data_IF_676760322322
#
_entry.id   IF_676760322322
#
_cell.length_a   1.000
_cell.length_b   1.000
_cell.length_c   1.000
_cell.angle_alpha   90.00
_cell.angle_beta   90.00
_cell.angle_gamma   90.00
#
_symmetry.space_group_name_H-M   'P 1'
#
loop_
_entity.id
_entity.type
_entity.pdbx_description
1 polymer ?
#
# COMPACT_ATOMS: atom_id res chain seq x y z
N UNK A 1 -8.17 -10.97 41.37
CA UNK A 1 -6.78 -10.77 40.43
C UNK A 1 -6.62 -11.66 39.14
N UNK A 2 -7.37 -11.01 38.00
CA UNK A 2 -6.32 -11.67 37.29
C UNK A 2 -6.21 -10.44 35.70
N UNK A 3 -5.87 -9.42 36.06
CA UNK A 3 -6.17 -8.08 34.56
C UNK A 3 -4.32 -7.96 34.25
N UNK A 4 -3.58 -9.07 34.50
CA UNK A 4 -2.52 -9.05 33.70
C UNK A 4 -2.03 -9.32 32.40
N UNK A 5 -3.20 -11.09 32.75
CA UNK A 5 -2.90 -11.81 31.75
C UNK A 5 -3.48 -11.30 30.18
N UNK A 6 -4.33 -11.36 30.27
CA UNK A 6 -5.49 -10.40 29.19
C UNK A 6 -4.60 -9.60 28.19
N UNK A 7 -4.06 -8.75 28.53
CA UNK A 7 -2.71 -7.98 27.63
C UNK A 7 -1.75 -8.56 26.84
N UNK A 8 -1.18 -9.44 27.34
CA UNK A 8 -0.01 -10.27 26.91
C UNK A 8 -0.23 -11.37 25.97
N UNK A 9 -1.69 -11.73 25.78
CA UNK A 9 -2.08 -12.52 25.09
C UNK A 9 -2.84 -11.75 23.45
N UNK A 10 -2.93 -10.71 24.05
CA UNK A 10 -3.43 -9.78 22.71
C UNK A 10 -2.18 -9.34 21.94
N UNK A 11 -0.67 -9.23 22.47
CA UNK A 11 0.25 -8.92 22.04
C UNK A 11 0.83 -10.29 21.73
N UNK A 12 0.58 -11.22 22.29
CA UNK A 12 1.01 -12.71 21.38
C UNK A 12 0.26 -12.58 20.26
N UNK A 13 -0.93 -12.48 19.98
CA UNK A 13 -1.65 -12.88 18.95
C UNK A 13 -1.85 -12.03 17.95
N UNK A 14 -1.45 -10.60 17.86
CA UNK A 14 -0.65 -9.50 17.04
C UNK A 14 0.61 -10.32 16.01
N UNK A 15 1.40 -10.78 17.08
CA UNK A 15 2.81 -11.49 16.58
C UNK A 15 2.70 -12.77 15.85
N UNK A 16 1.90 -13.52 16.54
CA UNK A 16 1.86 -14.84 15.73
C UNK A 16 0.97 -14.64 14.41
N UNK A 17 -0.09 -13.47 14.07
CA UNK A 17 -0.74 -12.95 13.13
C UNK A 17 0.46 -12.66 11.85
N UNK A 18 1.76 -12.10 12.33
CA UNK A 18 2.57 -11.50 11.71
C UNK A 18 3.84 -12.56 11.15
N UNK A 19 3.77 -13.47 11.58
CA UNK A 19 4.90 -14.47 11.64
C UNK A 19 3.98 -15.24 10.54
N UNK A 20 2.78 -15.26 10.56
CA UNK A 20 1.86 -16.56 9.84
C UNK A 20 1.88 -15.68 8.52
N UNK A 21 1.23 -14.61 8.10
CA UNK A 21 1.29 -14.02 7.38
C UNK A 21 2.49 -13.30 6.22
N UNK A 22 3.57 -13.63 6.98
CA UNK A 22 4.70 -13.36 6.01
C UNK A 22 5.78 -15.27 5.81
N UNK A 23 5.27 -15.70 6.55
CA UNK A 23 5.14 -17.67 6.39
C UNK A 23 4.62 -17.45 5.28
N UNK A 24 2.88 -17.17 4.84
CA UNK A 24 2.17 -17.60 3.81
C UNK A 24 2.71 -16.97 2.27
N UNK A 25 3.42 -15.84 2.60
CA UNK A 25 4.16 -14.65 1.70
C UNK A 25 5.20 -15.81 0.74
N UNK A 26 5.83 -15.84 1.63
CA UNK A 26 6.97 -17.35 1.07
C UNK A 26 6.56 -18.84 0.58
N UNK A 27 5.53 -19.04 1.66
CA UNK A 27 5.09 -20.38 0.69
C UNK A 27 4.28 -19.90 -0.58
N UNK A 28 3.77 -18.96 -0.76
CA UNK A 28 2.91 -18.66 -2.01
C UNK A 28 4.14 -18.40 -3.10
N UNK A 29 4.63 -17.40 -2.74
CA UNK A 29 6.15 -17.10 -3.61
C UNK A 29 6.73 -18.87 -4.14
N UNK A 30 6.85 -19.90 -2.96
CA UNK A 30 7.22 -20.99 -3.51
C UNK A 30 6.60 -21.69 -4.19
N UNK A 31 5.43 -21.26 -3.60
CA UNK A 31 4.62 -22.33 -4.58
C UNK A 31 4.15 -22.21 -5.68
N UNK A 32 4.23 -21.04 -6.32
CA UNK A 32 4.25 -20.47 -7.62
C UNK A 32 5.16 -20.51 -8.80
N UNK A 33 6.37 -21.05 -7.80
CA UNK A 33 7.87 -20.97 -8.52
C UNK A 33 8.07 -22.29 -8.75
N UNK A 34 7.27 -23.45 -7.63
CA UNK A 34 7.77 -24.51 -7.85
C UNK A 34 6.79 -25.34 -9.08
N UNK A 35 5.38 -25.13 -8.94
CA UNK A 35 4.31 -26.09 -9.89
C UNK A 35 4.58 -24.94 -11.38
N UNK A 36 5.07 -25.95 -12.58
CA UNK A 36 4.94 -25.49 -13.67
C UNK A 36 3.31 -24.68 -14.36
N UNK A 37 2.48 -25.49 -13.76
CA UNK A 37 0.76 -25.19 -14.10
C UNK A 37 0.74 -24.21 -13.91
N UNK A 38 1.21 -22.99 -12.88
CA UNK A 38 1.06 -21.79 -12.81
C UNK A 38 1.31 -20.97 -13.66
N UNK A 39 2.19 -21.60 -14.63
CA UNK A 39 2.94 -20.74 -15.29
C UNK A 39 2.95 -20.99 -16.91
N UNK A 40 1.94 -21.67 -16.75
CA UNK A 40 1.59 -22.63 -18.16
C UNK A 40 2.86 -23.39 -18.86
N UNK A 41 3.22 -24.27 -18.11
CA UNK A 41 4.47 -24.74 -18.30
C UNK A 41 5.58 -24.18 -19.19
N UNK A 42 5.16 -22.30 -19.15
CA UNK A 42 6.59 -21.94 -19.88
C UNK A 42 7.89 -21.87 -19.44
N UNK A 43 9.05 -22.08 -20.07
CA UNK A 43 10.62 -22.35 -19.52
C UNK A 43 10.90 -21.13 -19.20
N UNK A 44 10.33 -19.82 -19.01
CA UNK A 44 10.95 -18.42 -18.36
C UNK A 44 10.03 -18.47 -16.81
N UNK A 45 9.08 -19.09 -16.44
CA UNK A 45 8.35 -19.01 -15.58
C UNK A 45 7.73 -17.85 -15.50
N UNK A 46 7.33 -17.35 -16.55
CA UNK A 46 6.37 -15.92 -16.60
C UNK A 46 5.34 -16.05 -17.78
N UNK A 47 4.17 -15.30 -17.21
CA UNK A 47 3.00 -15.65 -17.86
C UNK A 47 2.76 -14.41 -18.95
N UNK A 48 2.93 -14.02 -19.85
CA UNK A 48 2.50 -12.90 -20.64
C UNK A 48 1.35 -12.41 -20.67
N UNK A 49 0.73 -11.23 -19.94
CA UNK A 49 -0.52 -10.62 -19.77
C UNK A 49 -0.95 -10.92 -21.75
N UNK A 50 -2.31 -11.22 -21.60
CA UNK A 50 -3.74 -11.41 -22.57
C UNK A 50 -3.80 -9.64 -23.61
N UNK A 51 -3.63 -9.47 -24.36
CA UNK A 51 -3.99 -8.34 -25.00
C UNK A 51 -5.15 -7.74 -24.45
N UNK A 52 -5.14 -6.69 -23.40
CA UNK A 52 -6.17 -6.20 -23.53
C UNK A 52 -7.44 -5.70 -23.86
N UNK A 53 -8.57 -6.18 -23.96
CA UNK A 53 -9.60 -5.86 -25.17
C UNK A 53 -10.99 -5.71 -24.20
N UNK A 54 -11.81 -4.74 -23.89
CA UNK A 54 -13.00 -4.29 -23.39
C UNK A 54 -13.80 -3.99 -24.79
N UNK A 55 -14.74 -4.66 -24.94
CA UNK A 55 -16.09 -4.70 -25.81
C UNK A 55 -15.58 -4.43 -27.21
N UNK A 56 -14.89 -5.13 -28.13
CA UNK A 56 -14.11 -4.82 -29.04
C UNK A 56 -13.17 -3.74 -29.26
N UNK A 57 -12.97 -3.11 -27.87
CA UNK A 57 -12.05 -1.94 -28.24
C UNK A 57 -10.84 -2.34 -27.87
N UNK A 58 -9.10 -2.34 -28.27
CA UNK A 58 -8.16 -2.45 -27.77
C UNK A 58 -7.33 -1.14 -27.05
N UNK A 59 -7.71 -1.94 -25.75
CA UNK A 59 -7.23 -1.00 -24.62
C UNK A 59 -5.62 -1.32 -24.36
N UNK A 60 -4.68 -1.87 -25.45
CA UNK A 60 -3.12 -2.20 -25.19
C UNK A 60 -2.23 -0.82 -25.57
N UNK A 61 -3.29 0.17 -25.39
CA UNK A 61 -2.76 1.14 -26.38
C UNK A 61 -1.69 1.78 -24.59
N UNK A 62 -0.84 2.78 -24.42
CA UNK A 62 -0.26 3.58 -22.84
C UNK A 62 -1.78 4.02 -22.81
N UNK A 63 -2.48 5.06 -23.38
CA UNK A 63 -3.76 5.77 -23.46
C UNK A 63 -5.32 4.73 -22.35
N UNK A 64 -5.24 3.43 -23.25
CA UNK A 64 -6.27 2.87 -22.84
C UNK A 64 -5.81 2.08 -21.70
N UNK A 65 -4.78 1.76 -20.86
CA UNK A 65 -4.43 1.23 -19.89
C UNK A 65 -4.33 2.21 -18.86
N UNK A 66 -4.03 3.60 -18.99
CA UNK A 66 -3.97 4.64 -18.44
C UNK A 66 -5.65 5.03 -18.03
N UNK A 67 -6.38 4.58 -18.69
CA UNK A 67 -7.75 5.46 -18.29
C UNK A 67 -8.52 4.08 -17.51
N UNK A 68 -8.22 2.78 -18.11
CA UNK A 68 -8.55 1.81 -17.01
C UNK A 68 -8.00 1.92 -16.02
N UNK A 69 -6.41 1.77 -16.09
CA UNK A 69 -6.31 1.49 -13.88
C UNK A 69 -7.10 3.11 -13.59
N UNK A 70 -7.07 4.13 -14.10
CA UNK A 70 -7.57 5.61 -13.33
C UNK A 70 -9.07 5.78 -13.27
N UNK A 71 -10.45 4.98 -14.39
CA UNK A 71 -11.29 4.53 -13.81
C UNK A 71 -11.32 3.38 -12.39
N UNK A 72 -10.76 2.27 -12.58
CA UNK A 72 -10.75 1.39 -11.73
C UNK A 72 -10.63 1.94 -10.20
N UNK A 73 -9.42 2.72 -10.12
CA UNK A 73 -8.97 3.63 -9.33
C UNK A 73 -10.12 4.67 -8.53
N UNK A 74 -10.30 5.30 -9.36
CA UNK A 74 -11.95 6.31 -8.89
C UNK A 74 -12.48 5.17 -8.51
N UNK A 75 -13.32 4.62 -9.00
CA UNK A 75 -14.58 3.97 -8.56
C UNK A 75 -14.23 2.83 -7.06
N UNK A 76 -12.79 2.17 -7.05
CA UNK A 76 -12.68 1.96 -5.98
C UNK A 76 -12.39 2.84 -5.08
N UNK A 77 -12.13 3.97 -4.89
CA UNK A 77 -11.62 4.71 -4.18
C UNK A 77 -12.93 5.57 -3.82
N UNK A 78 -14.15 5.79 -4.31
CA UNK A 78 -15.06 6.01 -4.37
C UNK A 78 -16.03 5.15 -3.33
N UNK A 79 -16.04 3.76 -3.24
CA UNK A 79 -16.47 2.84 -3.10
C UNK A 79 -15.68 2.83 -1.30
N UNK A 80 -14.64 2.84 -1.76
CA UNK A 80 -13.72 3.07 0.21
C UNK A 80 -13.97 4.36 0.75
N UNK A 81 -14.55 5.18 0.02
CA UNK A 81 -14.67 6.87 0.99
C UNK A 81 -16.45 6.56 1.62
N UNK A 82 -17.10 5.72 0.57
CA UNK A 82 -18.51 5.17 1.47
C UNK A 82 -18.05 4.17 2.59
N UNK A 83 -17.31 3.34 2.45
CA UNK A 83 -17.67 2.56 3.36
C UNK A 83 -17.21 3.29 4.58
N UNK A 84 -16.19 3.56 4.22
CA UNK A 84 -15.79 4.83 5.83
C UNK A 84 -16.52 5.32 6.87
N UNK A 85 -17.60 5.67 5.50
CA UNK A 85 -18.11 7.09 6.35
C UNK A 85 -19.53 6.04 6.53
N UNK A 86 -19.72 4.34 6.37
CA UNK A 86 -21.10 3.76 6.61
C UNK A 86 -20.89 3.71 8.24
N UNK A 87 -22.03 2.89 8.51
CA UNK A 87 -21.75 1.97 9.85
C UNK A 87 -20.78 1.20 9.94
N UNK A 88 -20.43 0.71 8.92
CA UNK A 88 -19.53 -0.15 8.72
C UNK A 88 -18.13 0.32 8.91
N UNK A 89 -17.90 1.34 8.58
CA UNK A 89 -16.86 2.04 8.61
C UNK A 89 -16.60 2.67 10.30
N UNK A 90 -17.75 2.94 10.62
CA UNK A 90 -17.88 3.37 12.17
C UNK A 90 -17.37 2.31 13.25
N UNK A 91 -18.57 0.98 12.82
CA UNK A 91 -17.64 -0.34 13.54
C UNK A 91 -15.91 -0.45 13.50
N UNK A 92 -15.56 -0.64 11.90
CA UNK A 92 -13.90 -0.72 12.62
C UNK A 92 -13.40 0.25 13.41
N UNK A 93 -13.84 1.58 13.11
CA UNK A 93 -12.75 2.54 14.03
C UNK A 93 -12.86 1.99 15.45
N UNK A 94 -14.39 1.97 15.47
CA UNK A 94 -14.37 1.86 17.21
C UNK A 94 -13.48 0.40 17.66
N UNK A 95 -13.29 -0.90 16.76
CA UNK A 95 -13.08 -1.63 16.99
C UNK A 95 -11.19 -1.47 16.89
N UNK A 96 -10.75 -0.73 16.45
CA UNK A 96 -9.18 -0.17 16.18
C UNK A 96 -8.69 0.33 17.41
N UNK A 97 -9.82 1.18 17.48
CA UNK A 97 -9.38 1.93 18.77
C UNK A 97 -9.68 1.21 20.05
N UNK A 98 -10.52 0.40 20.72
CA UNK A 98 -10.89 -0.27 21.60
C UNK A 98 -11.36 -2.02 21.31
N UNK A 99 -10.83 -2.86 21.29
CA UNK A 99 -11.94 -3.92 20.42
C UNK A 99 -12.43 -4.45 21.84
N UNK A 100 -12.17 -4.59 23.27
CA UNK A 100 -12.74 -4.75 23.98
C UNK A 100 -14.00 -3.53 24.52
N UNK A 101 -13.78 -2.85 24.25
CA UNK A 101 -14.80 -1.39 24.78
C UNK A 101 -15.83 -1.63 23.68
N UNK A 102 -15.43 -1.74 22.38
CA UNK A 102 -16.68 -2.35 20.84
C UNK A 102 -17.58 -3.70 21.31
N UNK A 103 -16.76 -4.84 22.03
CA UNK A 103 -17.64 -5.58 22.24
C UNK A 103 -18.46 -5.64 23.50
N UNK A 104 -18.27 -4.87 24.29
CA UNK A 104 -18.94 -4.35 25.45
C UNK A 104 -20.58 -3.54 24.67
N UNK A 105 -20.13 -2.71 24.05
CA UNK A 105 -21.22 -1.93 23.44
C UNK A 105 -22.15 -2.73 22.16
N UNK A 106 -22.11 -3.71 22.46
CA UNK A 106 -22.41 -5.19 21.47
C UNK A 106 -22.07 -4.97 20.17
N UNK A 107 -20.80 -4.63 19.26
CA UNK A 107 -20.46 -4.67 18.07
C UNK A 107 -19.98 -6.47 18.49
N UNK A 108 -20.45 -7.17 17.05
CA UNK A 108 -19.49 -8.55 17.08
C UNK A 108 -18.58 -8.51 16.04
N UNK A 109 -17.20 -7.98 17.22
CA UNK A 109 -15.69 -8.13 16.82
C UNK A 109 -15.50 -8.74 15.56
N UNK A 110 -15.84 -10.07 15.95
CA UNK A 110 -14.85 -10.78 15.36
C UNK A 110 -15.44 -10.97 13.59
N UNK A 111 -16.78 -10.51 13.15
CA UNK A 111 -17.74 -10.54 12.34
C UNK A 111 -16.92 -9.43 11.57
N UNK A 112 -16.86 -8.63 11.92
CA UNK A 112 -16.13 -6.92 11.71
C UNK A 112 -14.53 -7.36 11.27
N UNK A 113 -13.72 -8.12 11.56
CA UNK A 113 -12.66 -8.28 11.30
C UNK A 113 -12.47 -9.15 10.15
N UNK A 114 -13.28 -10.10 9.81
CA UNK A 114 -13.19 -10.92 8.94
C UNK A 114 -13.87 -10.37 7.64
N UNK A 115 -14.86 -8.94 7.72
CA UNK A 115 -15.23 -8.33 6.85
C UNK A 115 -13.93 -7.55 6.62
N UNK A 116 -13.45 -6.53 7.52
CA UNK A 116 -12.14 -6.04 6.96
C UNK A 116 -11.35 -6.73 6.41
N UNK A 117 -10.81 -8.22 6.66
CA UNK A 117 -10.14 -8.51 5.52
C UNK A 117 -10.50 -9.22 4.27
N UNK A 118 -11.51 -9.45 4.20
CA UNK A 118 -12.30 -9.72 3.19
C UNK A 118 -12.51 -8.74 2.52
N UNK A 119 -12.55 -7.17 2.68
CA UNK A 119 -12.12 -6.03 1.68
C UNK A 119 -11.30 -5.65 1.37
N UNK A 120 -10.18 -5.75 2.33
CA UNK A 120 -8.93 -5.73 1.69
C UNK A 120 -7.87 -6.83 0.91
N UNK A 121 -8.68 -7.67 0.79
CA UNK A 121 -8.11 -8.95 0.14
C UNK A 121 -8.63 -8.57 -1.38
N UNK A 122 -9.74 -8.12 -1.46
CA UNK A 122 -10.97 -7.81 -2.86
C UNK A 122 -10.05 -6.64 -3.43
N UNK A 123 -9.52 -5.51 -2.54
CA UNK A 123 -8.69 -4.74 -3.05
C UNK A 123 -7.17 -5.15 -3.20
N UNK A 124 -7.01 -5.46 -2.72
CA UNK A 124 -5.26 -6.26 -3.10
C UNK A 124 -5.65 -6.94 -4.41
N UNK A 125 -6.36 -7.55 -4.22
CA UNK A 125 -6.29 -8.87 -5.72
C UNK A 125 -6.42 -8.09 -7.16
N UNK A 126 -7.51 -6.56 -6.60
CA UNK A 126 -7.53 -5.83 -7.86
C UNK A 126 -6.37 -5.28 -8.26
N UNK A 127 -5.73 -4.48 -7.34
CA UNK A 127 -4.87 -3.88 -7.59
C UNK A 127 -3.17 -4.71 -7.65
N UNK A 128 -3.62 -6.33 -7.51
CA UNK A 128 -2.25 -6.49 -8.26
C UNK A 128 -2.16 -7.43 -9.41
N UNK A 129 -3.96 -7.62 -10.22
CA UNK A 129 -4.61 -7.87 -11.40
C UNK A 129 -4.31 -6.57 -12.20
N UNK A 130 -4.22 -5.35 -12.00
CA UNK A 130 -4.09 -3.97 -12.36
C UNK A 130 -2.30 -3.95 -12.33
N UNK A 131 -1.54 -4.25 -11.53
CA UNK A 131 0.11 -4.58 -11.81
C UNK A 131 -0.01 -5.19 -13.07
N UNK A 132 -0.50 -6.41 -12.65
CA UNK A 132 0.63 -7.80 -13.20
C UNK A 132 -0.09 -7.28 -15.01
N UNK A 133 -1.22 -7.07 -14.94
CA UNK A 133 -1.82 -6.67 -16.30
C UNK A 133 -1.46 -5.22 -16.92
N UNK A 134 -2.00 -4.55 -16.45
CA UNK A 134 -1.91 -2.84 -16.85
C UNK A 134 0.05 -2.40 -17.19
N UNK A 135 0.37 -2.82 -16.23
CA UNK A 135 1.63 -2.44 -15.62
C UNK A 135 2.71 -2.96 -16.26
N UNK A 136 2.73 -4.14 -15.59
CA UNK A 136 3.93 -5.17 -16.06
C UNK A 136 3.71 -5.68 -17.52
N UNK A 137 2.37 -5.78 -17.91
CA UNK A 137 2.69 -6.46 -18.85
C UNK A 137 2.78 -8.39 -18.62
N UNK A 138 3.33 -9.02 -17.68
CA UNK A 138 3.89 -9.77 -17.35
C UNK A 138 3.62 -10.44 -15.99
N UNK A 139 3.41 -11.81 -15.61
CA UNK A 139 2.92 -11.86 -14.52
C UNK A 139 3.99 -13.05 -14.23
N UNK A 140 5.09 -12.46 -12.65
CA UNK A 140 5.87 -13.60 -12.58
C UNK A 140 5.80 -13.57 -10.86
N UNK A 141 6.38 -14.62 -10.64
CA UNK A 141 6.51 -14.48 -9.01
C UNK A 141 7.47 -13.68 -8.06
N UNK A 142 8.46 -13.33 -9.25
CA UNK A 142 9.41 -12.22 -8.90
C UNK A 142 8.60 -10.74 -8.83
N UNK A 143 8.00 -10.69 -9.30
CA UNK A 143 7.07 -9.10 -9.07
C UNK A 143 6.43 -8.70 -8.14
N UNK A 144 6.07 -9.86 -7.27
CA UNK A 144 5.38 -9.61 -5.90
C UNK A 144 6.59 -10.03 -4.69
N UNK A 145 7.11 -9.64 -4.88
CA UNK A 145 8.38 -10.04 -3.39
C UNK A 145 8.01 -8.85 -2.60
N UNK A 146 8.78 -9.78 -1.23
CA UNK A 146 8.65 -8.62 0.34
C UNK A 146 9.27 -7.18 -0.30
N UNK A 147 9.80 -7.42 -0.97
CA UNK A 147 9.95 -5.29 -1.21
C UNK A 147 9.15 -4.33 -1.36
N UNK A 148 8.18 -5.30 -2.35
CA UNK A 148 7.05 -4.41 -2.55
C UNK A 148 6.36 -4.35 -1.96
N UNK A 149 5.87 -5.30 -0.95
CA UNK A 149 5.09 -5.15 0.43
C UNK A 149 5.74 -4.00 1.25
N UNK A 150 7.48 -3.84 1.83
CA UNK A 150 7.42 -3.38 2.16
C UNK A 150 7.23 -1.77 1.74
N UNK A 151 7.39 -1.42 0.63
CA UNK A 151 7.72 -0.50 -0.19
C UNK A 151 5.87 -0.01 -0.38
N UNK A 152 5.18 -0.70 -0.09
CA UNK A 152 3.59 -0.49 -0.12
C UNK A 152 3.29 0.12 1.30
N UNK A 153 3.73 -0.62 2.19
CA UNK A 153 3.99 0.00 3.82
C UNK A 153 4.48 1.19 4.19
N UNK A 154 5.40 1.50 3.45
CA UNK A 154 6.02 2.54 3.41
C UNK A 154 5.18 3.88 2.84
N UNK A 155 4.67 3.55 1.79
CA UNK A 155 3.86 4.57 0.98
C UNK A 155 2.51 5.07 2.37
N UNK A 156 1.85 4.05 3.00
CA UNK A 156 0.75 3.99 3.90
C UNK A 156 1.90 5.21 5.24
N UNK A 157 2.35 4.91 5.49
CA UNK A 157 3.23 4.76 6.74
C UNK A 157 3.50 6.76 7.14
N UNK A 158 4.47 6.43 5.52
CA UNK A 158 4.63 8.44 5.52
C UNK A 158 3.09 8.91 4.52
N UNK A 159 2.05 8.33 3.71
CA UNK A 159 1.12 9.26 3.40
C UNK A 159 -0.03 9.38 4.97
N UNK A 160 0.50 8.53 5.80
CA UNK A 160 -0.25 8.73 7.30
C UNK A 160 -1.55 7.60 7.33
N UNK A 161 -1.65 6.95 8.26
CA UNK A 161 -2.63 5.66 8.66
C UNK A 161 -3.54 6.54 9.25
N UNK A 162 -4.67 5.63 8.24
CA UNK A 162 -5.88 6.15 8.26
C UNK A 162 -6.48 7.23 7.34
N UNK A 163 -5.98 7.91 6.96
CA UNK A 163 -6.07 8.79 5.49
C UNK A 163 -6.18 8.51 4.09
N UNK A 164 -7.51 7.88 3.38
CA UNK A 164 -7.41 7.78 1.81
C UNK A 164 -6.68 8.89 0.87
N UNK A 165 -6.95 10.11 1.48
CA UNK A 165 -5.89 11.26 1.02
C UNK A 165 -4.30 10.80 1.16
N UNK A 166 -4.30 10.61 2.10
CA UNK A 166 -3.02 10.42 2.82
C UNK A 166 -2.23 9.29 2.08
N UNK A 167 -2.73 8.34 1.51
CA UNK A 167 -1.93 7.14 0.81
C UNK A 167 -1.91 7.99 -0.69
N UNK A 168 -2.18 8.32 -1.47
CA UNK A 168 -2.66 9.11 -2.41
C UNK A 168 -0.95 9.89 -2.46
N UNK A 169 -1.24 10.82 -2.00
CA UNK A 169 -0.03 11.82 -1.15
C UNK A 169 1.27 10.85 -0.88
N UNK A 170 1.08 10.02 -0.30
CA UNK A 170 2.08 8.75 0.02
C UNK A 170 3.01 8.42 -1.06
N UNK A 171 1.73 7.62 -2.09
CA UNK A 171 2.21 7.13 -3.17
C UNK A 171 2.97 8.30 -4.52
N UNK A 172 2.19 8.97 -4.37
CA UNK A 172 2.97 10.06 -5.32
C UNK A 172 4.39 10.39 -4.92
N UNK A 173 4.91 10.72 -3.63
CA UNK A 173 6.20 11.12 -2.50
C UNK A 173 7.10 10.00 -3.34
N UNK A 174 6.79 8.59 -2.71
CA UNK A 174 7.56 7.44 -2.73
C UNK A 174 7.90 6.84 -4.48
N UNK A 175 6.79 7.40 -5.41
CA UNK A 175 6.91 7.59 -7.18
C UNK A 175 7.55 8.34 -7.45
N UNK A 176 7.77 9.26 -7.07
CA UNK A 176 8.37 10.83 -7.45
C UNK A 176 9.96 10.89 -6.59
N UNK A 177 10.10 9.97 -5.52
CA UNK A 177 11.04 10.36 -4.98
C UNK A 177 12.37 9.86 -6.19
N UNK A 178 12.48 8.59 -6.36
CA UNK A 178 13.67 7.80 -6.60
C UNK A 178 13.94 8.76 -8.74
N UNK A 179 12.56 9.53 -8.83
CA UNK A 179 12.92 10.23 -10.68
C UNK A 179 13.82 11.65 -9.45
N UNK A 180 13.40 12.41 -8.87
CA UNK A 180 14.16 13.56 -8.68
C UNK A 180 15.34 12.97 -7.70
N UNK A 181 15.87 12.42 -7.30
CA UNK A 181 17.12 11.72 -6.80
C UNK A 181 18.02 11.34 -8.06
N UNK A 182 17.50 10.75 -8.87
CA UNK A 182 18.07 10.56 -10.30
C UNK A 182 18.34 11.70 -11.05
N UNK A 183 17.63 12.39 -11.23
CA UNK A 183 18.11 13.70 -12.01
C UNK A 183 18.93 14.66 -11.07
N UNK A 184 18.77 14.94 -9.93
CA UNK A 184 19.66 15.58 -8.78
C UNK A 184 21.37 14.57 -8.65
N UNK A 185 20.96 13.67 -8.62
CA UNK A 185 22.16 12.41 -8.85
C UNK A 185 23.28 12.87 -10.67
N UNK A 186 22.84 12.72 -11.60
CA UNK A 186 23.09 13.63 -12.88
C UNK A 186 23.76 14.79 -12.61
N UNK A 187 22.24 15.88 -11.76
CA UNK A 187 22.67 16.85 -12.06
C UNK A 187 24.29 17.71 -11.12
N UNK A 188 24.32 16.91 -10.05
CA UNK A 188 25.34 17.12 -8.84
C UNK A 188 27.09 16.68 -9.53
N UNK A 189 26.62 14.86 -10.08
CA UNK A 189 27.85 14.13 -10.09
C UNK A 189 28.51 14.29 -11.62
N UNK A 190 27.55 14.83 -12.47
CA UNK A 190 27.99 14.76 -14.05
C UNK A 190 27.78 13.40 -14.54
N UNK A 191 27.35 12.40 -14.61
CA UNK A 191 26.88 11.28 -14.98
C UNK A 191 28.18 10.00 -14.73
N UNK A 192 28.81 10.35 -13.82
CA UNK A 192 29.96 9.96 -13.01
C UNK A 192 29.32 8.51 -12.29
N UNK A 193 28.52 8.74 -11.92
CA UNK A 193 27.69 7.73 -10.92
C UNK A 193 27.35 6.38 -11.65
N UNK A 194 27.81 5.22 -10.75
CA UNK A 194 27.34 3.94 -11.45
C UNK A 194 26.02 4.07 -11.12
N UNK A 195 25.27 3.15 -12.38
CA UNK A 195 23.42 2.74 -11.56
C UNK A 195 23.47 2.15 -10.47
N UNK A 196 24.20 1.21 -10.18
CA UNK A 196 24.55 0.52 -8.75
C UNK A 196 24.06 1.45 -7.77
N UNK A 197 25.38 2.10 -7.66
CA UNK A 197 25.53 3.39 -6.41
C UNK A 197 24.33 3.90 -6.34
N UNK A 198 23.91 4.86 -7.64
CA UNK A 198 22.62 5.23 -7.27
C UNK A 198 21.31 4.72 -6.88
N UNK A 199 20.69 3.09 -6.92
CA UNK A 199 20.05 2.45 -5.86
C UNK A 199 20.08 2.45 -4.61
N UNK A 200 21.37 2.36 -4.73
CA UNK A 200 21.97 2.04 -3.17
C UNK A 200 21.40 3.15 -2.21
N UNK A 201 21.85 4.38 -3.12
CA UNK A 201 21.64 5.88 -2.25
C UNK A 201 20.25 5.87 -1.66
N UNK A 202 19.21 5.79 -2.76
CA UNK A 202 17.83 5.96 -2.79
C UNK A 202 17.72 5.12 -1.59
N UNK A 203 18.21 3.27 -1.71
CA UNK A 203 17.26 2.70 -0.52
C UNK A 203 17.84 3.33 1.08
N UNK A 204 19.11 4.34 0.56
CA UNK A 204 19.67 4.43 1.99
C UNK A 204 19.07 5.98 2.71
N UNK A 205 18.51 6.48 1.55
CA UNK A 205 17.50 7.74 1.39
C UNK A 205 16.30 7.20 1.98
N UNK A 206 15.60 6.31 1.51
CA UNK A 206 14.41 5.79 1.67
C UNK A 206 14.33 5.59 3.21
N UNK A 207 15.14 4.43 3.81
CA UNK A 207 15.47 4.44 4.85
C UNK A 207 15.25 5.19 6.24
N UNK A 208 16.70 6.27 5.67
CA UNK A 208 16.36 7.58 6.49
C UNK A 208 15.41 7.99 6.49
N UNK A 209 14.42 8.66 5.62
CA UNK A 209 13.38 9.48 5.52
C UNK A 209 12.05 8.79 6.38
N UNK A 210 11.86 7.26 6.15
CA UNK A 210 10.68 6.49 6.99
C UNK A 210 11.23 6.60 8.85
N UNK A 211 12.20 6.23 8.90
CA UNK A 211 13.15 6.64 10.29
C UNK A 211 12.61 8.01 10.55
N UNK A 212 12.84 8.96 10.00
CA UNK A 212 12.67 10.46 9.95
C UNK A 212 10.90 10.88 10.36
N UNK A 213 10.15 10.58 9.59
CA UNK A 213 8.58 10.17 9.44
C UNK A 213 8.02 9.67 10.61
N UNK A 214 8.27 8.56 11.32
CA UNK A 214 8.57 7.85 12.35
C UNK A 214 8.22 8.26 13.68
N UNK A 215 9.75 9.56 13.41
CA UNK A 215 9.91 10.14 14.87
C UNK A 215 9.12 11.38 14.93
N UNK A 216 9.55 11.76 13.88
CA UNK A 216 8.56 13.51 13.10
C UNK A 216 7.75 13.59 13.40
N UNK A 217 6.55 12.91 12.69
CA UNK A 217 5.54 12.54 11.93
C UNK A 217 4.70 11.69 12.06
N UNK A 218 4.37 11.23 12.88
CA UNK A 218 3.54 10.02 13.06
C UNK A 218 2.15 9.90 12.51
N UNK A 219 1.69 10.59 12.26
CA UNK A 219 0.12 10.83 11.76
C UNK A 219 0.36 11.44 10.00
N UNK A 220 2.27 11.16 9.67
CA UNK A 220 2.00 11.08 7.98
C UNK A 220 1.94 12.84 7.48
N UNK A 221 2.38 12.68 6.24
CA UNK A 221 2.53 14.07 5.16
C UNK A 221 1.12 14.70 5.10
N UNK A 222 0.05 13.99 5.33
CA UNK A 222 -1.24 14.44 5.13
C UNK A 222 -1.46 15.63 6.34
N UNK A 223 -1.13 15.53 7.40
CA UNK A 223 -1.46 16.44 8.72
C UNK A 223 -0.15 17.48 8.43
N UNK A 224 0.75 17.32 7.94
CA UNK A 224 1.70 18.55 7.58
C UNK A 224 0.90 19.33 6.41
N UNK A 225 0.35 18.72 5.47
CA UNK A 225 -0.09 19.43 4.16
C UNK A 225 -1.50 20.52 5.06
N UNK A 226 -1.99 19.56 5.86
CA UNK A 226 -3.20 20.13 6.85
C UNK A 226 -2.71 21.80 7.60
N UNK A 227 -1.87 21.52 8.19
CA UNK A 227 -1.37 22.66 9.21
C UNK A 227 -0.48 23.40 8.46
N UNK A 228 0.12 23.31 6.55
CA UNK A 228 0.58 24.34 5.99
C UNK A 228 -1.02 25.07 5.42
N UNK A 229 -1.99 24.32 5.18
CA UNK A 229 -3.10 24.75 4.74
C UNK A 229 -3.74 25.65 5.77
N UNK A 230 -3.52 25.57 6.86
CA UNK A 230 -4.48 26.01 7.99
C UNK A 230 -3.57 27.19 8.27
N UNK A 231 -1.89 27.24 8.56
CA UNK A 231 -1.07 28.74 8.37
C UNK A 231 -0.97 29.59 6.81
N UNK A 232 -1.40 28.90 5.86
CA UNK A 232 -1.71 29.58 4.73
C UNK A 232 -3.50 30.26 5.03
N UNK A 233 -3.95 29.40 5.55
CA UNK A 233 -5.68 30.36 5.32
C UNK A 233 -5.65 31.22 6.68
N UNK A 234 -4.97 31.17 7.71
CA UNK A 234 -4.22 32.38 8.55
C UNK A 234 -3.50 33.20 7.61
N UNK A 235 -3.19 33.34 7.28
CA UNK A 235 -2.45 34.46 6.38
C UNK A 235 -3.05 35.25 5.39
N UNK A 236 -3.51 37.06 5.80
CA UNK A 236 -2.88 37.49 6.06
C UNK A 236 -3.60 38.13 7.25
N UNK A 237 -4.66 37.64 8.22
CA UNK A 237 -5.40 38.35 9.23
C UNK A 237 -4.76 38.17 10.65
N UNK A 238 -3.89 38.38 11.12
CA UNK A 238 -3.56 38.90 12.15
C UNK A 238 -3.96 40.26 12.32
N UNK A 239 -5.18 40.25 13.11
CA UNK A 239 -5.73 41.41 14.36
C UNK A 239 -5.88 40.59 15.52
#
# INVERSE_FOLDING_TARGET
FPTRRSSDLSRIKGFYLMVTTLAAQFFLEWLFVKFPWFYNYGSSGTISAPKLALFSHDLNTPLGRYLLTLSTVLLLTWVAVNLVKSQIGRNWMAIRDMDTAAAVIGIPVVRYKHLAFAVSSFYLGIAGALWAFAYLGTASASSFDINRSFQILFIIIIGGMGSIAGNFVGAAFISLLPILLSHAGQALFGGSVDAGQLQNLQKIIFGALIILFLIKEPEGLIRLLGNLRERLSHWPLRF
#
